data_IF_246777192728
#
_entry.id   IF_246777192728
#
_cell.length_a   1.000
_cell.length_b   1.000
_cell.length_c   1.000
_cell.angle_alpha   90.00
_cell.angle_beta   90.00
_cell.angle_gamma   90.00
#
_symmetry.space_group_name_H-M   'P 1'
#
loop_
_entity.id
_entity.type
_entity.pdbx_description
1 polymer ?
#
# COMPACT_ATOMS: atom_id res chain seq x y z
N UNK A 1 -14.24 -3.78 11.84
CA UNK A 1 -15.71 -3.65 11.81
C UNK A 1 -16.17 -3.30 10.17
N UNK A 2 -15.60 -3.72 9.42
CA UNK A 2 -16.18 -3.80 7.88
C UNK A 2 -17.02 -4.59 7.84
N UNK A 3 -16.95 -5.81 8.10
CA UNK A 3 -17.69 -7.03 7.84
C UNK A 3 -18.88 -6.76 7.98
N UNK A 4 -18.86 -6.52 9.59
CA UNK A 4 -20.42 -6.81 10.10
C UNK A 4 -21.14 -5.68 9.58
N UNK A 5 -21.27 -4.18 9.02
CA UNK A 5 -21.91 -3.40 8.81
C UNK A 5 -22.77 -3.73 7.44
N UNK A 6 -21.92 -5.13 6.85
CA UNK A 6 -23.02 -5.63 5.18
C UNK A 6 -23.94 -6.92 5.80
N UNK A 7 -22.26 -7.27 6.91
CA UNK A 7 -23.00 -9.22 6.97
C UNK A 7 -23.57 -9.28 8.27
N UNK A 8 -24.40 -8.87 8.83
CA UNK A 8 -24.35 -8.96 11.00
C UNK A 8 -24.50 -10.03 11.00
N UNK A 9 -25.24 -11.74 10.55
CA UNK A 9 -25.23 -12.75 10.75
C UNK A 9 -23.56 -12.96 10.85
N UNK A 10 -22.78 -12.85 10.15
CA UNK A 10 -21.30 -13.32 9.90
C UNK A 10 -20.81 -13.08 11.41
N UNK A 11 -21.20 -12.07 12.69
CA UNK A 11 -20.63 -12.02 13.87
C UNK A 11 -20.51 -13.37 14.73
N UNK A 12 -22.06 -14.05 14.36
CA UNK A 12 -21.85 -15.18 15.59
C UNK A 12 -20.86 -16.49 14.62
N UNK A 13 -20.40 -16.29 13.76
CA UNK A 13 -19.59 -17.60 13.14
C UNK A 13 -18.45 -16.89 13.10
N UNK A 14 -17.53 -15.78 12.82
CA UNK A 14 -16.50 -15.38 12.31
C UNK A 14 -16.02 -14.92 13.49
N UNK A 15 -16.30 -14.72 14.82
CA UNK A 15 -15.89 -14.20 16.02
C UNK A 15 -14.37 -14.35 16.55
N UNK A 16 -13.80 -15.91 16.35
CA UNK A 16 -12.43 -16.27 16.64
C UNK A 16 -11.78 -16.25 15.70
N UNK A 17 -11.90 -16.77 14.37
CA UNK A 17 -11.26 -15.45 13.03
C UNK A 17 -10.77 -13.97 12.94
N UNK A 18 -11.90 -13.64 13.49
CA UNK A 18 -12.38 -11.94 13.82
C UNK A 18 -11.03 -11.65 14.64
N UNK A 19 -10.92 -12.32 15.85
CA UNK A 19 -10.46 -11.86 16.65
C UNK A 19 -8.65 -12.19 16.42
N UNK A 20 -8.18 -12.90 15.72
CA UNK A 20 -6.91 -13.50 14.86
C UNK A 20 -6.75 -12.07 14.00
N UNK A 21 -7.86 -11.75 12.87
CA UNK A 21 -7.57 -10.72 12.56
C UNK A 21 -7.01 -9.36 13.31
N UNK A 22 -8.14 -9.01 14.26
CA UNK A 22 -7.90 -7.68 15.23
C UNK A 22 -6.25 -7.51 15.66
N UNK A 23 -5.68 -9.13 16.33
CA UNK A 23 -4.76 -8.75 16.48
C UNK A 23 -3.45 -8.82 15.91
N UNK A 24 -3.81 -9.55 14.35
CA UNK A 24 -2.71 -8.78 13.10
C UNK A 24 -2.48 -7.12 12.89
N UNK A 25 -4.06 -6.58 12.64
CA UNK A 25 -3.65 -5.39 13.06
C UNK A 25 -3.28 -4.20 14.04
N UNK A 26 -3.90 -4.69 14.91
CA UNK A 26 -2.70 -4.10 16.53
C UNK A 26 -1.37 -4.64 16.43
N UNK A 27 -0.60 -5.40 16.25
CA UNK A 27 0.63 -5.23 15.81
C UNK A 27 1.39 -4.52 14.77
N UNK A 28 0.59 -4.63 13.84
CA UNK A 28 0.89 -3.44 12.61
C UNK A 28 0.99 -2.55 13.27
N UNK A 29 0.01 -1.66 13.78
CA UNK A 29 -0.09 -0.45 14.25
C UNK A 29 0.34 0.22 15.09
N UNK A 30 1.03 -1.09 16.17
CA UNK A 30 1.93 -1.25 17.10
C UNK A 30 3.45 -0.80 16.54
N UNK A 31 3.91 -1.58 15.33
CA UNK A 31 5.23 -0.99 14.64
C UNK A 31 5.13 0.25 14.06
N UNK A 32 3.79 0.37 13.38
CA UNK A 32 3.92 1.85 12.83
C UNK A 32 4.05 3.46 13.73
N UNK A 33 3.37 2.97 15.38
CA UNK A 33 3.52 3.74 16.52
C UNK A 33 4.98 3.54 16.95
N UNK A 34 5.80 2.64 16.80
CA UNK A 34 6.76 2.55 17.02
C UNK A 34 7.84 3.61 16.79
N UNK A 35 7.61 3.00 15.23
CA UNK A 35 8.33 3.59 13.94
C UNK A 35 8.09 5.24 13.94
N UNK A 36 6.89 5.67 14.44
CA UNK A 36 6.42 7.09 14.37
C UNK A 36 7.30 7.77 15.47
N UNK A 37 7.17 7.44 16.61
CA UNK A 37 7.84 7.46 18.28
C UNK A 37 9.11 7.87 17.83
N UNK A 38 9.80 6.97 17.17
CA UNK A 38 11.31 7.07 17.08
C UNK A 38 11.70 7.88 15.76
N UNK A 39 10.65 8.19 15.02
CA UNK A 39 10.51 9.46 14.22
C UNK A 39 10.82 10.92 14.88
N UNK A 40 9.93 10.93 15.72
CA UNK A 40 9.48 12.60 16.75
C UNK A 40 10.55 12.40 17.35
N UNK A 41 11.41 11.86 17.91
CA UNK A 41 12.95 11.52 18.78
C UNK A 41 13.93 11.97 17.88
N UNK A 42 13.84 11.90 16.82
CA UNK A 42 15.07 11.95 16.14
C UNK A 42 15.12 12.97 14.88
N UNK A 43 14.16 13.68 14.96
CA UNK A 43 13.38 14.87 14.13
C UNK A 43 14.35 15.58 14.14
N UNK A 44 14.64 16.16 12.65
CA UNK A 44 15.50 17.10 12.92
C UNK A 44 15.13 17.98 11.30
N UNK A 45 14.34 19.44 11.60
CA UNK A 45 13.74 20.20 10.61
C UNK A 45 14.61 20.57 9.66
N UNK A 46 16.37 20.02 9.36
CA UNK A 46 17.15 20.43 7.93
C UNK A 46 16.78 19.17 7.47
N UNK A 47 16.52 18.19 7.59
CA UNK A 47 16.97 16.71 7.26
C UNK A 47 15.42 15.62 7.52
N UNK A 48 15.08 15.73 6.37
CA UNK A 48 13.95 15.14 6.22
C UNK A 48 14.41 13.87 6.02
N UNK A 49 14.17 12.84 6.59
CA UNK A 49 14.65 11.11 5.90
C UNK A 49 13.73 10.63 5.08
N UNK A 50 12.46 10.60 5.37
CA UNK A 50 11.27 10.12 4.81
C UNK A 50 10.32 10.63 5.12
N UNK A 51 9.12 9.79 4.48
CA UNK A 51 7.22 9.90 4.40
C UNK A 51 7.27 10.49 5.87
N UNK A 52 7.79 9.56 7.20
CA UNK A 52 7.43 9.46 8.25
C UNK A 52 7.65 11.20 9.24
N UNK A 53 8.80 11.96 8.55
CA UNK A 53 9.45 13.28 9.12
C UNK A 53 8.80 14.48 7.88
N UNK A 54 8.57 13.76 7.05
CA UNK A 54 7.65 14.74 5.46
C UNK A 54 6.27 15.41 6.49
N UNK A 55 5.98 13.99 7.05
CA UNK A 55 4.10 14.88 8.11
C UNK A 55 4.35 15.17 9.69
N UNK A 56 5.71 14.77 9.96
CA UNK A 56 5.71 15.31 11.09
C UNK A 56 6.17 16.97 11.36
N UNK A 57 6.67 17.23 10.14
CA UNK A 57 7.28 18.32 9.62
C UNK A 57 5.82 19.23 9.22
N UNK A 58 5.39 18.84 8.43
CA UNK A 58 3.78 19.11 8.07
C UNK A 58 3.09 19.76 9.24
N UNK A 59 2.62 18.92 10.46
CA UNK A 59 2.29 19.40 11.40
C UNK A 59 2.81 20.18 12.32
N UNK A 60 4.02 20.47 12.34
CA UNK A 60 4.68 21.74 13.06
C UNK A 60 4.16 22.42 12.29
N UNK A 61 4.64 22.81 10.53
CA UNK A 61 4.45 23.78 10.13
C UNK A 61 2.68 24.46 10.41
N UNK A 62 1.68 23.77 10.17
CA UNK A 62 0.40 23.82 10.65
C UNK A 62 -0.01 24.22 11.83
N UNK A 63 0.96 23.89 12.56
CA UNK A 63 1.02 24.55 14.06
C UNK A 63 1.39 26.36 14.09
N UNK A 64 2.51 26.15 13.51
CA UNK A 64 3.05 27.61 13.32
C UNK A 64 2.49 28.59 12.77
N UNK A 65 1.62 28.39 11.94
CA UNK A 65 0.91 29.14 10.95
C UNK A 65 -0.21 29.18 11.19
N UNK A 66 -1.16 28.40 12.50
CA UNK A 66 -2.01 28.58 12.90
C UNK A 66 -2.87 28.05 11.94
N UNK A 67 -2.41 27.26 11.08
CA UNK A 67 -3.53 26.06 10.17
C UNK A 67 -4.66 26.39 10.47
N UNK A 68 -6.37 25.87 10.03
CA UNK A 68 -7.18 25.19 10.77
C UNK A 68 -7.08 23.42 10.70
N UNK A 69 -6.05 23.32 9.80
CA UNK A 69 -5.78 22.04 9.34
C UNK A 69 -5.51 21.44 10.42
N UNK A 70 -4.35 22.05 11.29
CA UNK A 70 -3.69 21.11 12.66
C UNK A 70 -4.07 20.50 13.34
N UNK A 71 -5.55 21.19 13.63
CA UNK A 71 -6.54 19.80 14.74
C UNK A 71 -6.27 18.71 14.37
N UNK A 72 -6.73 18.32 12.94
CA UNK A 72 -6.10 17.01 12.26
C UNK A 72 -4.99 16.76 11.74
N UNK A 73 -4.00 17.04 12.54
CA UNK A 73 -2.50 16.52 12.30
C UNK A 73 -1.82 15.97 13.88
N UNK A 74 -2.92 15.40 14.43
CA UNK A 74 -2.82 14.46 15.81
C UNK A 74 -1.82 13.33 15.42
N UNK A 75 -1.25 13.19 16.40
CA UNK A 75 -0.06 12.04 16.16
C UNK A 75 -0.91 10.67 15.97
N UNK A 76 -2.03 10.57 16.62
CA UNK A 76 -3.00 9.16 15.94
C UNK A 76 -3.20 9.07 14.97
N UNK A 77 -3.44 9.93 14.56
CA UNK A 77 -4.02 10.59 12.66
C UNK A 77 -2.52 10.62 11.82
N UNK A 78 -1.40 10.71 12.12
CA UNK A 78 -0.41 10.46 11.25
C UNK A 78 0.28 9.12 11.70
N UNK A 79 -0.03 8.45 12.86
CA UNK A 79 0.16 6.71 12.82
C UNK A 79 -0.84 6.21 12.35
N UNK A 80 -1.78 6.71 12.20
CA UNK A 80 -3.18 5.85 11.53
C UNK A 80 -2.70 6.20 9.72
N UNK A 81 -2.47 7.49 9.22
CA UNK A 81 -1.83 7.58 7.82
C UNK A 81 -0.60 6.85 7.44
N UNK A 82 0.41 6.35 8.42
CA UNK A 82 1.73 5.69 8.02
C UNK A 82 1.27 4.21 8.48
N UNK A 83 0.28 3.56 9.50
CA UNK A 83 -0.14 2.33 8.96
C UNK A 83 -0.82 2.15 7.78
N UNK A 84 -1.60 2.67 7.17
CA UNK A 84 -2.36 2.70 5.88
C UNK A 84 -1.69 2.69 4.50
N UNK A 85 -0.47 3.75 4.98
CA UNK A 85 0.24 3.85 3.76
C UNK A 85 1.03 2.18 3.86
N UNK A 86 2.17 2.06 4.78
CA UNK A 86 2.63 0.43 4.95
C UNK A 86 1.76 -0.87 3.98
N UNK A 87 0.59 -0.64 4.55
CA UNK A 87 -0.48 -1.87 4.90
C UNK A 87 -0.88 -2.16 3.12
N UNK A 88 -1.38 -0.90 2.67
CA UNK A 88 -1.67 -0.53 1.12
C UNK A 88 -0.38 -0.57 0.33
N UNK A 89 0.74 -0.70 0.82
CA UNK A 89 1.98 -1.11 -0.27
C UNK A 89 2.34 -2.46 -0.09
N UNK A 90 2.59 -3.01 1.51
CA UNK A 90 2.80 -4.45 1.35
C UNK A 90 1.80 -5.35 1.08
N UNK A 91 0.75 -5.32 1.15
CA UNK A 91 -0.41 -6.10 1.03
C UNK A 91 -0.38 -6.46 -0.93
N UNK A 92 -1.05 -5.16 -1.33
CA UNK A 92 -1.24 -5.66 -2.77
C UNK A 92 0.22 -5.76 -3.75
N UNK A 93 1.38 -5.54 -2.86
CA UNK A 93 2.51 -5.96 -3.57
C UNK A 93 3.16 -6.95 -3.62
N UNK A 94 3.28 -7.93 -2.54
CA UNK A 94 3.29 -8.69 -2.22
C UNK A 94 2.26 -9.88 -2.84
N UNK A 95 1.09 -9.79 -3.01
CA UNK A 95 -0.09 -10.39 -3.88
C UNK A 95 0.10 -10.40 -5.33
N UNK A 96 0.50 -9.18 -5.97
CA UNK A 96 1.15 -9.38 -7.26
C UNK A 96 1.70 -9.50 -7.68
N UNK A 97 3.67 -9.67 -6.98
CA UNK A 97 4.00 -10.68 -7.19
C UNK A 97 4.18 -12.12 -6.92
N UNK A 98 3.70 -12.67 -6.25
CA UNK A 98 2.84 -13.68 -5.71
C UNK A 98 2.39 -14.18 -7.44
N UNK A 99 1.56 -13.73 -7.64
CA UNK A 99 0.92 -14.04 -8.76
C UNK A 99 1.70 -14.05 -9.94
N UNK A 100 2.70 -12.86 -10.16
CA UNK A 100 3.89 -13.28 -11.16
C UNK A 100 4.75 -14.23 -11.17
N UNK A 101 4.85 -14.21 -10.20
CA UNK A 101 5.62 -15.96 -9.82
C UNK A 101 4.58 -17.05 -9.95
N UNK A 102 3.99 -17.53 -10.13
CA UNK A 102 2.58 -18.27 -10.12
C UNK A 102 2.88 -18.49 -11.96
N UNK A 103 2.67 -17.24 -12.14
CA UNK A 103 2.21 -17.22 -14.03
C UNK A 103 3.19 -17.87 -14.51
N UNK A 104 4.74 -17.22 -14.41
CA UNK A 104 5.91 -17.45 -14.87
C UNK A 104 6.34 -18.93 -14.46
N UNK A 105 6.07 -19.50 -13.54
CA UNK A 105 6.44 -20.82 -13.25
C UNK A 105 5.42 -21.73 -13.66
N UNK A 106 3.95 -21.24 -14.34
CA UNK A 106 3.01 -22.55 -15.10
C UNK A 106 2.81 -22.17 -16.51
N UNK A 107 3.61 -20.97 -16.51
CA UNK A 107 3.70 -20.60 -18.33
C UNK A 107 5.25 -20.47 -18.16
N UNK A 108 5.97 -21.56 -18.79
CA UNK A 108 7.06 -20.96 -19.26
C UNK A 108 7.64 -20.30 -20.36
N UNK A 109 7.07 -20.69 -21.25
CA UNK A 109 7.13 -19.97 -22.49
C UNK A 109 6.92 -18.05 -22.50
N UNK A 110 6.34 -17.86 -21.27
CA UNK A 110 6.17 -16.60 -21.10
C UNK A 110 7.19 -16.13 -20.20
N UNK A 111 8.02 -17.00 -19.44
CA UNK A 111 9.12 -17.42 -18.49
C UNK A 111 10.49 -16.79 -19.58
N UNK A 112 10.53 -17.62 -20.56
CA UNK A 112 11.61 -17.66 -21.54
C UNK A 112 11.65 -16.14 -22.38
N UNK A 113 10.21 -15.48 -22.55
CA UNK A 113 9.99 -14.47 -23.24
C UNK A 113 10.64 -13.14 -22.27
N UNK A 114 10.47 -13.27 -21.19
CA UNK A 114 10.50 -12.16 -20.22
C UNK A 114 12.36 -12.05 -20.11
N UNK A 115 13.08 -13.41 -20.09
CA UNK A 115 14.57 -13.73 -20.21
C UNK A 115 15.01 -13.05 -21.13
N UNK A 116 14.56 -13.33 -22.33
CA UNK A 116 15.16 -13.06 -23.61
C UNK A 116 15.34 -11.57 -23.93
N UNK A 117 13.84 -10.47 -23.21
CA UNK A 117 13.63 -9.38 -23.40
C UNK A 117 15.16 -8.87 -22.55
N UNK A 118 15.14 -9.26 -20.95
CA UNK A 118 15.81 -8.43 -20.28
C UNK A 118 17.07 -8.47 -20.23
N UNK A 119 17.89 -10.04 -20.96
CA UNK A 119 18.67 -10.01 -21.38
C UNK A 119 19.30 -9.30 -22.57
N UNK A 120 18.54 -8.57 -23.83
CA UNK A 120 18.28 -8.08 -24.99
C UNK A 120 19.18 -6.75 -24.47
N UNK A 121 17.84 -6.03 -23.67
CA UNK A 121 17.68 -4.57 -23.64
C UNK A 121 18.76 -4.18 -22.20
N UNK A 122 18.98 -5.49 -21.46
CA UNK A 122 19.71 -4.93 -19.87
C UNK A 122 21.06 -5.65 -20.17
N UNK A 123 21.07 -7.14 -20.52
CA UNK A 123 22.28 -7.83 -19.76
C UNK A 123 22.60 -8.15 -18.93
N UNK A 124 23.52 -8.37 -17.98
CA UNK A 124 24.13 -9.00 -17.18
C UNK A 124 24.27 -7.65 -15.63
N UNK A 125 23.90 -6.54 -16.14
CA UNK A 125 23.53 -5.59 -14.99
C UNK A 125 22.49 -5.47 -13.97
N UNK A 126 22.50 -4.91 -13.09
CA UNK A 126 20.96 -4.63 -12.50
C UNK A 126 20.28 -3.74 -13.03
N UNK A 127 19.24 -4.30 -13.06
CA UNK A 127 18.00 -2.69 -14.38
C UNK A 127 17.32 -1.89 -13.33
N UNK A 128 17.79 -0.40 -13.96
CA UNK A 128 17.16 0.86 -13.20
C UNK A 128 15.90 1.42 -13.85
N UNK A 129 15.08 1.92 -13.33
CA UNK A 129 14.21 2.59 -13.51
C UNK A 129 14.03 3.32 -15.06
N UNK A 130 15.28 3.39 -15.94
CA UNK A 130 15.25 4.12 -17.10
C UNK A 130 14.93 2.92 -18.06
N UNK A 131 15.20 1.72 -17.89
CA UNK A 131 14.68 0.60 -18.16
C UNK A 131 13.66 0.01 -18.70
N UNK A 132 12.92 0.71 -18.00
CA UNK A 132 11.26 0.57 -18.46
C UNK A 132 11.23 0.48 -19.63
N UNK A 133 11.10 1.82 -20.16
CA UNK A 133 10.92 2.15 -21.35
C UNK A 133 11.59 1.08 -22.44
N UNK A 134 12.47 -0.07 -22.29
CA UNK A 134 13.03 -0.28 -23.12
C UNK A 134 12.22 -2.12 -22.82
N UNK A 135 11.46 -2.38 -22.02
CA UNK A 135 10.82 -3.46 -21.68
C UNK A 135 9.78 -3.81 -21.51
N UNK A 136 9.02 -3.68 -22.76
CA UNK A 136 8.01 -3.59 -23.53
C UNK A 136 7.27 -5.06 -23.33
N UNK A 137 7.47 -6.27 -22.86
CA UNK A 137 6.93 -7.31 -23.18
C UNK A 137 7.32 -7.68 -21.59
N UNK A 138 7.65 -7.55 -20.75
CA UNK A 138 7.78 -7.13 -19.22
C UNK A 138 6.72 -6.16 -18.69
N UNK A 139 6.66 -5.55 -19.19
CA UNK A 139 5.52 -3.80 -19.18
C UNK A 139 4.11 -4.57 -19.22
N UNK A 140 3.94 -5.13 -20.57
CA UNK A 140 2.67 -5.80 -20.93
C UNK A 140 2.55 -6.99 -20.02
N UNK A 141 3.46 -7.52 -19.87
CA UNK A 141 2.94 -9.12 -18.75
C UNK A 141 2.53 -8.88 -17.53
N UNK A 142 3.08 -7.55 -16.61
CA UNK A 142 2.94 -7.42 -15.35
C UNK A 142 1.58 -6.36 -15.94
N UNK A 143 1.07 -5.55 -16.86
CA UNK A 143 -0.25 -5.04 -16.93
C UNK A 143 -1.28 -6.21 -16.82
N UNK A 144 -1.01 -7.13 -17.86
CA UNK A 144 -1.77 -8.12 -17.99
C UNK A 144 -2.34 -8.85 -16.45
N UNK A 145 -1.28 -9.42 -15.81
CA UNK A 145 -1.64 -9.67 -14.20
C UNK A 145 -2.22 -8.85 -13.92
N UNK A 146 -1.93 -7.37 -13.46
CA UNK A 146 -2.99 -6.29 -13.17
C UNK A 146 -4.60 -6.36 -13.19
N UNK A 147 -4.94 -6.70 -14.70
CA UNK A 147 -6.03 -6.77 -15.51
C UNK A 147 -6.55 -8.15 -14.98
N UNK A 148 -6.01 -9.07 -15.12
CA UNK A 148 -6.74 -10.67 -14.20
C UNK A 148 -6.41 -11.19 -13.23
N UNK A 149 -5.86 -10.63 -12.06
CA UNK A 149 -5.03 -10.75 -10.87
C UNK A 149 -5.48 -8.90 -10.03
N UNK A 150 -6.37 -8.28 -10.55
CA UNK A 150 -6.33 -6.86 -9.88
C UNK A 150 -6.22 -7.83 -8.14
N UNK A 151 -5.41 -6.96 -7.39
CA UNK A 151 -5.57 -6.92 -5.54
C UNK A 151 -6.66 -6.25 -5.36
N UNK A 152 -7.68 -5.46 -5.61
CA UNK A 152 -8.69 -4.48 -5.34
C UNK A 152 -9.68 -5.03 -6.22
N UNK A 153 -10.26 -6.05 -7.06
CA UNK A 153 -11.17 -6.31 -7.73
C UNK A 153 -12.53 -5.28 -7.96
N UNK A 154 -12.96 -4.95 -6.46
CA UNK A 154 -13.95 -4.17 -6.48
C UNK A 154 -13.48 -2.86 -5.64
N UNK A 155 -12.53 -2.63 -5.36
CA UNK A 155 -12.11 -1.19 -5.20
C UNK A 155 -12.63 -1.04 -3.83
N UNK A 156 -12.46 0.26 -3.24
CA UNK A 156 -13.01 0.87 -1.67
C UNK A 156 -14.15 0.86 -1.85
N UNK A 157 -15.03 0.26 -0.60
CA UNK A 157 -16.30 0.66 -0.58
C UNK A 157 -16.84 2.04 -0.86
N UNK A 158 -17.64 2.91 -1.60
CA UNK A 158 -17.88 4.49 -1.31
C UNK A 158 -19.25 4.57 -0.73
N UNK A 159 -19.45 5.66 -0.35
CA UNK A 159 -20.66 5.95 -0.12
C UNK A 159 -20.54 7.71 -1.06
N UNK A 160 -21.91 8.06 -0.69
CA UNK A 160 -22.52 8.94 -1.54
C UNK A 160 -22.19 10.37 -0.03
N UNK A 161 -21.82 11.59 -0.25
CA UNK A 161 -21.40 12.47 0.19
C UNK A 161 -22.76 13.40 0.39
N UNK A 162 -23.71 13.38 -0.56
CA UNK A 162 -24.56 14.30 -0.90
C UNK A 162 -26.01 13.76 -1.33
N UNK A 163 -26.77 13.85 -1.75
CA UNK A 163 -28.35 12.72 -2.30
C UNK A 163 -27.53 13.32 -3.88
N UNK A 164 -27.51 12.48 -4.67
CA UNK A 164 -26.83 12.12 -6.46
C UNK A 164 -27.53 11.07 -6.76
N UNK A 165 -27.36 11.43 -8.31
CA UNK A 165 -28.04 9.94 -9.04
C UNK A 165 -26.86 9.71 -9.71
N UNK A 166 -27.08 8.21 -10.31
CA UNK A 166 -25.71 8.11 -11.26
C UNK A 166 -26.81 7.00 -12.32
N UNK A 167 -26.50 7.80 -13.43
CA UNK A 167 -26.88 6.97 -14.77
C UNK A 167 -28.64 7.71 -14.63
#
# INVERSE_FOLDING_TARGET
MFIYGFIPIAQYFMANPLAKYQSIFDEMWIYARDLYENHVKTYDSNNLRDFCDTIIAAKYEAIADNKPSAKYLTDENLITTMCGLINAGVETTQDTVLWILLYIAYYPDYQQKLRNEISREIGDRVPVFEDKSRLNYTLAFMTEILRHRNPAPIGNFHRTVVDTHLG
#
